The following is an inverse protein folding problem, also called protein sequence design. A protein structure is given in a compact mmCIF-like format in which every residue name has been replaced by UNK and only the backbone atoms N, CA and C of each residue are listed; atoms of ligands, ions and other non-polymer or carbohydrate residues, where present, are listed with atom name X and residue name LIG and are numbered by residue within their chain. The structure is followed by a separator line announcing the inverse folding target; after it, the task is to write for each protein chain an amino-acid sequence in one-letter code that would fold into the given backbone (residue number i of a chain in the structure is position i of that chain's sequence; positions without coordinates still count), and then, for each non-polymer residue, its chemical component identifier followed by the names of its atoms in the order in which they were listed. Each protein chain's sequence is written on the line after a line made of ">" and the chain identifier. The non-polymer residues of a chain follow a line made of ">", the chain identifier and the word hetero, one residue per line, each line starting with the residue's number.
data_IF_611806721231
#
_entry.id   IF_611806721231
#
_cell.length_a   1.000
_cell.length_b   1.000
_cell.length_c   1.000
_cell.angle_alpha   90.00
_cell.angle_beta   90.00
_cell.angle_gamma   90.00
#
_symmetry.space_group_name_H-M   'P 1'
#
loop_
_entity.id
_entity.type
_entity.pdbx_description
1 polymer ?
#
# COMPACT_ATOMS: atom_id res chain seq x y z
N UNK A 1 30.37 14.24 27.22
CA UNK A 1 29.39 14.49 26.26
C UNK A 1 29.67 13.41 25.40
N UNK A 2 28.10 12.23 25.45
CA UNK A 2 27.85 11.72 25.03
C UNK A 2 26.31 11.48 24.13
N UNK A 3 26.71 11.22 22.91
CA UNK A 3 25.25 11.58 21.74
C UNK A 3 25.58 9.99 21.21
N UNK A 4 24.36 9.65 21.48
CA UNK A 4 23.71 8.33 20.38
C UNK A 4 22.66 8.01 20.90
N UNK A 5 21.40 7.98 20.01
CA UNK A 5 19.73 8.05 20.61
C UNK A 5 19.41 6.41 20.31
N UNK A 6 19.23 5.90 20.91
CA UNK A 6 18.52 4.39 21.11
C UNK A 6 16.97 4.57 20.39
N UNK A 7 16.95 4.40 19.26
CA UNK A 7 15.12 3.45 18.98
C UNK A 7 15.58 2.31 17.92
N UNK A 8 16.27 0.96 18.12
CA UNK A 8 16.01 -0.40 17.56
C UNK A 8 14.36 -0.32 18.21
N UNK A 9 13.09 -0.22 16.87
CA UNK A 9 12.50 -1.22 17.25
C UNK A 9 11.96 -2.45 17.51
N UNK A 10 11.56 -3.44 18.42
CA UNK A 10 12.00 -4.48 17.84
C UNK A 10 10.60 -4.86 17.23
N UNK A 11 11.08 -6.19 15.52
CA UNK A 11 10.41 -6.44 14.77
C UNK A 11 9.35 -7.39 15.76
N UNK A 12 8.20 -6.88 14.94
CA UNK A 12 7.13 -7.77 15.26
C UNK A 12 7.28 -9.66 15.84
N UNK A 13 7.33 -9.50 16.82
CA UNK A 13 6.68 -11.06 17.23
C UNK A 13 5.70 -11.73 17.23
N UNK A 14 4.97 -12.19 16.15
CA UNK A 14 3.85 -12.67 15.99
C UNK A 14 3.63 -14.09 16.47
N UNK A 15 2.16 -13.76 18.02
CA UNK A 15 2.33 -15.03 18.36
C UNK A 15 0.96 -15.99 17.57
N UNK A 16 1.24 -16.89 16.77
CA UNK A 16 0.30 -17.23 16.45
C UNK A 16 -0.35 -18.52 17.12
N UNK A 17 -1.62 -17.54 17.51
CA UNK A 17 -2.91 -18.96 18.67
C UNK A 17 -3.75 -18.81 17.44
N UNK A 18 -4.00 -20.26 16.43
CA UNK A 18 -4.85 -20.84 15.41
C UNK A 18 -5.76 -20.47 16.02
N UNK A 19 -7.20 -20.06 15.43
CA UNK A 19 -8.29 -20.50 15.56
C UNK A 19 -9.75 -19.73 14.34
N UNK A 20 -9.52 -20.93 13.10
CA UNK A 20 -10.65 -21.33 12.44
C UNK A 20 -11.73 -20.14 11.88
N UNK A 21 -11.36 -19.27 10.93
CA UNK A 21 -12.99 -19.67 9.66
C UNK A 21 -12.24 -18.67 8.68
N UNK A 22 -12.74 -19.65 7.46
CA UNK A 22 -13.11 -18.92 5.95
C UNK A 22 -12.51 -17.86 5.87
N UNK A 23 -11.13 -17.96 4.94
CA UNK A 23 -10.85 -16.86 4.10
C UNK A 23 -10.53 -17.98 2.67
N UNK A 24 -10.68 -17.97 1.82
CA UNK A 24 -9.90 -18.13 0.54
C UNK A 24 -9.42 -17.04 -0.38
N UNK A 25 -8.32 -17.18 -0.28
CA UNK A 25 -7.21 -16.74 -1.58
C UNK A 25 -6.55 -15.56 -1.25
N UNK A 26 -5.66 -15.51 0.09
CA UNK A 26 -4.42 -14.48 0.46
C UNK A 26 -3.09 -15.07 -0.23
N UNK A 27 -3.28 -15.23 -1.48
CA UNK A 27 -2.00 -15.50 -2.24
C UNK A 27 -0.98 -14.98 -3.25
N UNK A 28 -1.77 -13.65 -3.42
CA UNK A 28 -1.61 -13.03 -4.68
C UNK A 28 -0.21 -12.02 -4.51
N UNK A 29 0.24 -11.64 -3.31
CA UNK A 29 0.89 -10.40 -3.04
C UNK A 29 2.25 -10.62 -2.71
N UNK A 30 2.91 -12.02 -2.41
CA UNK A 30 4.16 -12.12 -2.22
C UNK A 30 4.88 -12.96 -3.05
N UNK A 31 5.83 -13.13 -3.68
CA UNK A 31 6.73 -13.50 -4.49
C UNK A 31 8.00 -13.30 -3.32
N UNK A 32 8.78 -14.64 -2.82
CA UNK A 32 9.83 -14.33 -2.15
C UNK A 32 9.52 -13.80 -0.67
N UNK A 33 8.99 -13.51 -0.48
CA UNK A 33 8.49 -12.32 1.01
C UNK A 33 8.75 -10.79 0.41
N UNK A 34 8.73 -10.56 -0.92
CA UNK A 34 9.09 -9.22 -1.42
C UNK A 34 6.93 -8.48 -2.26
N UNK A 35 7.29 -7.65 -1.53
CA UNK A 35 5.77 -7.53 -2.60
C UNK A 35 6.02 -7.12 -4.07
N UNK A 36 5.56 -7.81 -4.62
CA UNK A 36 5.54 -7.64 -6.24
C UNK A 36 5.61 -6.00 -6.37
N UNK A 37 6.48 -5.81 -7.82
CA UNK A 37 6.40 -4.37 -8.40
C UNK A 37 4.93 -3.93 -8.42
N UNK A 38 4.78 -2.78 -7.74
CA UNK A 38 3.39 -2.47 -7.95
C UNK A 38 3.32 -1.89 -10.00
N UNK A 39 4.17 -2.14 -10.90
CA UNK A 39 3.94 -1.92 -12.02
C UNK A 39 2.95 -3.02 -12.50
N UNK A 40 3.80 -4.28 -12.01
CA UNK A 40 2.45 -5.49 -12.03
C UNK A 40 1.20 -5.84 -11.69
N UNK A 41 0.67 -4.65 -11.06
CA UNK A 41 -0.65 -4.80 -9.93
C UNK A 41 -1.75 -4.71 -10.90
N UNK A 42 -2.28 -5.89 -10.66
CA UNK A 42 -4.03 -5.28 -11.20
C UNK A 42 -5.08 -4.60 -10.31
N UNK A 43 -6.09 -3.97 -10.70
CA UNK A 43 -7.22 -3.25 -9.75
C UNK A 43 -6.95 -4.08 -8.85
N UNK A 44 -7.37 -5.76 -8.81
CA UNK A 44 -7.41 -6.14 -7.32
C UNK A 44 -6.60 -6.29 -6.15
N UNK A 45 -5.37 -5.85 -6.91
CA UNK A 45 -4.23 -5.82 -5.87
C UNK A 45 -3.92 -4.24 -5.58
N UNK A 46 -4.16 -3.49 -6.15
CA UNK A 46 -4.24 -1.81 -5.14
C UNK A 46 -5.25 -2.14 -4.68
N UNK A 47 -6.69 -2.86 -4.63
CA UNK A 47 -7.84 -2.75 -3.65
C UNK A 47 -7.14 -3.24 -2.58
N UNK A 48 -6.50 -4.84 -2.40
CA UNK A 48 -6.33 -5.28 -1.54
C UNK A 48 -5.15 -4.60 -0.84
N UNK A 49 -4.27 -3.89 -1.48
CA UNK A 49 -3.09 -3.49 -0.35
C UNK A 49 -3.65 -2.33 0.58
N UNK A 50 -4.78 -1.07 -0.02
CA UNK A 50 -5.14 -0.69 0.24
C UNK A 50 -6.01 -0.88 1.71
N UNK A 51 -6.96 -2.00 1.21
CA UNK A 51 -7.46 -2.66 2.67
C UNK A 51 -6.76 -3.41 3.66
N UNK A 52 -5.85 -3.77 3.46
CA UNK A 52 -4.64 -4.35 4.14
C UNK A 52 -3.68 -3.41 5.27
N UNK A 53 -3.48 -2.05 4.45
CA UNK A 53 -3.02 -0.95 5.00
C UNK A 53 -4.08 0.00 5.67
N UNK A 54 -5.12 -0.71 5.96
CA UNK A 54 -6.10 0.24 6.95
C UNK A 54 -7.44 1.10 6.21
N UNK A 55 -7.24 0.98 4.94
CA UNK A 55 -7.58 1.99 4.31
C UNK A 55 -9.04 1.46 3.47
N UNK A 56 -10.06 0.49 3.96
CA UNK A 56 -10.67 -0.18 3.61
C UNK A 56 -11.96 0.19 2.75
N UNK A 57 -12.35 1.12 3.19
CA UNK A 57 -13.37 2.24 2.82
C UNK A 57 -13.08 2.87 1.52
N UNK A 58 -11.58 3.58 1.66
CA UNK A 58 -11.46 3.99 0.21
C UNK A 58 -10.93 3.35 -0.55
N UNK A 59 -10.44 2.03 -0.06
CA UNK A 59 -9.84 0.95 -1.25
C UNK A 59 -11.46 0.38 -2.35
N UNK A 60 -12.77 1.32 -1.93
CA UNK A 60 -13.79 0.87 -2.97
C UNK A 60 -13.33 2.26 -4.24
N UNK A 61 -12.52 3.33 -3.71
CA UNK A 61 -12.45 4.23 -5.21
C UNK A 61 -11.99 3.79 -6.27
N UNK A 62 -10.62 2.96 -5.78
CA UNK A 62 -9.90 2.54 -6.74
C UNK A 62 -9.89 1.70 -7.47
N UNK A 63 -11.29 0.82 -6.71
CA UNK A 63 -11.72 -0.23 -7.39
C UNK A 63 -12.76 0.43 -8.05
N UNK A 64 -13.67 1.06 -7.92
CA UNK A 64 -14.82 1.89 -8.95
C UNK A 64 -13.98 3.01 -10.01
N UNK A 65 -12.62 3.22 -9.94
CA UNK A 65 -11.92 3.86 -10.83
C UNK A 65 -10.85 3.17 -11.77
N UNK A 66 -11.29 2.21 -11.64
CA UNK A 66 -10.41 0.87 -12.18
C UNK A 66 -8.77 1.14 -12.11
N UNK A 67 -8.09 1.78 -10.95
CA UNK A 67 -6.74 2.04 -10.87
C UNK A 67 -6.07 0.62 -10.79
N UNK A 68 -5.08 0.27 -11.47
CA UNK A 68 -4.39 -0.63 -11.54
C UNK A 68 -3.11 0.06 -11.36
N UNK A 69 -2.09 -0.75 -10.91
CA UNK A 69 -0.83 -0.73 -10.35
C UNK A 69 -0.17 0.80 -11.10
N UNK A 70 0.10 0.80 -12.73
CA UNK A 70 0.28 1.39 -13.69
C UNK A 70 -0.17 3.17 -13.43
N UNK A 71 -1.22 2.45 -13.16
CA UNK A 71 -2.38 4.19 -13.20
C UNK A 71 -2.22 4.91 -11.48
N UNK A 72 -1.67 3.68 -10.96
CA UNK A 72 -1.36 4.42 -9.10
C UNK A 72 -0.13 4.90 -9.36
N UNK A 73 0.91 4.60 -10.07
CA UNK A 73 2.36 5.15 -10.39
C UNK A 73 2.06 6.26 -10.90
N UNK A 74 1.06 6.47 -11.67
CA UNK A 74 1.22 7.72 -12.53
C UNK A 74 0.44 8.78 -11.52
N UNK A 75 -0.56 8.48 -10.89
CA UNK A 75 -1.34 9.35 -10.37
C UNK A 75 -0.32 10.57 -9.87
N UNK A 76 -1.01 11.85 -9.97
CA UNK A 76 -0.34 12.86 -9.19
C UNK A 76 -1.38 13.10 -7.62
N UNK A 77 -0.83 14.24 -6.93
CA UNK A 77 -1.43 14.69 -6.08
C UNK A 77 -2.71 15.01 -6.21
N UNK A 78 -3.25 15.77 -6.83
CA UNK A 78 -4.45 16.04 -7.21
C UNK A 78 -5.56 14.64 -7.96
N UNK A 79 -5.11 13.80 -8.24
CA UNK A 79 -5.38 12.97 -8.59
C UNK A 79 -6.32 12.05 -7.40
N UNK A 80 -4.95 11.94 -6.11
CA UNK A 80 -5.71 11.21 -5.09
C UNK A 80 -6.56 12.24 -4.18
N UNK A 81 -6.24 13.75 -4.25
CA UNK A 81 -7.17 14.58 -3.16
C UNK A 81 -8.21 14.74 -3.97
N UNK A 82 -8.81 15.29 -4.90
CA UNK A 82 -9.94 15.54 -5.48
C UNK A 82 -10.45 14.35 -6.43
N UNK A 83 -9.70 13.84 -7.05
CA UNK A 83 -10.16 12.65 -8.44
C UNK A 83 -10.74 11.48 -7.67
N UNK A 84 -10.76 11.19 -6.57
CA UNK A 84 -11.21 9.63 -5.84
C UNK A 84 -12.33 10.49 -5.31
N UNK A 85 -12.49 11.41 -4.77
CA UNK A 85 -14.04 11.67 -4.28
C UNK A 85 -13.73 11.56 -2.75
N UNK A 86 -12.58 11.30 -1.80
CA UNK A 86 -12.34 10.86 -0.99
C UNK A 86 -12.31 11.82 0.29
N UNK A 87 -12.65 11.64 1.55
CA UNK A 87 -12.34 12.60 2.69
C UNK A 87 -10.94 13.51 2.52
N UNK A 88 -10.57 14.33 3.02
CA UNK A 88 -9.47 15.14 2.47
C UNK A 88 -8.50 14.44 3.17
N UNK A 89 -8.48 14.26 5.12
CA UNK A 89 -7.63 13.62 5.70
C UNK A 89 -7.12 12.50 5.88
N UNK A 90 -8.21 11.36 5.12
CA UNK A 90 -7.58 9.64 4.41
C UNK A 90 -7.10 10.03 2.99
N UNK A 91 -7.48 11.39 1.95
CA UNK A 91 -6.68 11.05 0.90
C UNK A 91 -4.86 11.93 0.72
N UNK A 92 -5.09 12.34 1.63
CA UNK A 92 -3.89 13.04 2.41
C UNK A 92 -2.80 11.96 2.88
N UNK A 93 -3.04 11.10 3.90
CA UNK A 93 -2.46 10.01 3.99
C UNK A 93 -2.10 9.00 3.45
N UNK A 94 -3.38 8.44 2.30
CA UNK A 94 -2.93 7.78 1.16
C UNK A 94 -1.84 8.52 0.30
N UNK A 95 -1.77 9.67 -0.02
CA UNK A 95 -1.31 9.86 -0.91
C UNK A 95 0.59 10.34 -0.32
N UNK A 96 0.49 10.39 0.66
CA UNK A 96 2.01 10.98 1.55
C UNK A 96 2.35 9.84 1.92
N UNK A 97 1.53 8.60 2.52
CA UNK A 97 2.68 7.76 3.07
C UNK A 97 2.40 6.20 2.42
N UNK A 98 1.49 6.51 1.22
CA UNK A 98 1.18 4.86 0.22
C UNK A 98 1.86 5.26 -1.29
N UNK A 99 0.95 5.87 -1.91
CA UNK A 99 1.17 6.63 -3.52
C UNK A 99 2.53 6.97 -3.44
N UNK A 100 2.84 8.12 -2.87
CA UNK A 100 4.29 8.64 -3.10
C UNK A 100 5.67 7.56 -2.97
N UNK A 101 5.43 6.92 -1.58
CA UNK A 101 6.40 6.09 -1.60
C UNK A 101 6.58 4.64 -2.30
N UNK A 102 5.14 4.33 -2.73
CA UNK A 102 5.26 3.20 -4.11
C UNK A 102 5.83 3.34 -5.21
N UNK A 103 5.47 4.91 -5.30
CA UNK A 103 6.26 5.38 -6.76
C UNK A 103 7.93 5.58 -6.76
N UNK A 104 8.41 5.87 -5.29
CA UNK A 104 9.59 6.32 -4.68
C UNK A 104 10.33 5.38 -5.18
N UNK A 105 9.76 3.67 -4.77
CA UNK A 105 10.17 2.76 -4.64
C UNK A 105 10.39 1.95 -5.95
N UNK A 106 9.33 2.62 -6.75
CA UNK A 106 9.63 1.77 -8.26
C UNK A 106 10.76 2.38 -9.09
N UNK A 107 11.06 3.71 -9.34
CA UNK A 107 12.34 4.24 -9.50
C UNK A 107 13.81 3.76 -9.12
N UNK A 108 13.72 3.95 -8.39
CA UNK A 108 14.77 3.14 -7.89
C UNK A 108 14.92 1.50 -8.36
N UNK A 109 14.39 0.73 -8.38
CA UNK A 109 14.43 -0.15 -8.80
C UNK A 109 14.59 -0.20 -10.35
N UNK A 110 14.08 0.48 -11.33
CA UNK A 110 14.19 0.66 -12.89
C UNK A 110 15.49 1.93 -13.01
N UNK A 111 16.35 2.02 -11.61
CA UNK A 111 17.21 3.14 -12.24
C UNK A 111 18.84 2.46 -12.00
N UNK A 112 18.57 1.38 -11.63
CA UNK A 112 19.78 0.13 -11.37
C UNK A 112 20.18 -0.79 -12.85
#
# INVERSE_FOLDING_TARGET
>A
AGVREDRSLPMYSVDVENKENGSVGVQNAIENGRPLDPVDWAVIDVVNYFRTVGFAEQAIAFQEQEIDGKSLLLMTRNDVLTGLSLKLGPALKIYEYHVKPLQTQHLKNNSS
#
